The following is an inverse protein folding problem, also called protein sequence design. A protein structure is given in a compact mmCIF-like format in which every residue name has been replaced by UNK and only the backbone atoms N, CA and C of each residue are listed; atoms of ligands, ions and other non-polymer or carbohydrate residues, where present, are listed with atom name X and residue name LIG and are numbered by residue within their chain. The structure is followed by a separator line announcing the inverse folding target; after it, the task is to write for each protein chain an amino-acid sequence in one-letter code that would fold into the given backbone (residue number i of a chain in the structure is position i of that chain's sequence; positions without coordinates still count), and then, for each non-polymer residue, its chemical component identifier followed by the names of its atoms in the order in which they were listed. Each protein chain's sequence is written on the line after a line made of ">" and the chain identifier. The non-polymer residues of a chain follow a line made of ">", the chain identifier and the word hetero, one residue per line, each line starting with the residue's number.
data_IF_002081182779
#
_entry.id   IF_002081182779
#
_cell.length_a   1.000
_cell.length_b   1.000
_cell.length_c   1.000
_cell.angle_alpha   90.00
_cell.angle_beta   90.00
_cell.angle_gamma   90.00
#
_symmetry.space_group_name_H-M   'P 1'
#
loop_
_entity.id
_entity.type
_entity.pdbx_description
1 polymer ?
#
# COMPACT_ATOMS: atom_id res chain seq x y z
N UNK A 1 -22.30 -84.92 16.55
CA UNK A 1 -23.22 -83.30 17.08
C UNK A 1 -22.40 -82.69 17.28
N UNK A 2 -22.98 -81.46 16.97
CA UNK A 2 -23.00 -79.85 17.55
C UNK A 2 -20.80 -79.88 18.14
N UNK A 3 -20.53 -78.57 17.68
CA UNK A 3 -20.57 -77.20 17.69
C UNK A 3 -19.43 -76.62 17.48
N UNK A 4 -19.49 -75.62 16.06
CA UNK A 4 -19.62 -74.11 16.73
C UNK A 4 -19.30 -73.19 15.55
N UNK A 5 -19.81 -72.00 15.72
CA UNK A 5 -20.65 -70.72 14.39
C UNK A 5 -19.03 -69.89 15.35
N UNK A 6 -18.48 -69.04 14.13
CA UNK A 6 -18.38 -67.84 14.09
C UNK A 6 -16.59 -67.87 13.12
N UNK A 7 -17.04 -67.26 12.05
CA UNK A 7 -16.13 -66.68 11.20
C UNK A 7 -17.09 -65.90 9.97
N UNK A 8 -17.56 -64.57 9.88
CA UNK A 8 -17.82 -63.94 8.82
C UNK A 8 -17.86 -62.24 9.42
N UNK A 9 -17.31 -61.20 8.97
CA UNK A 9 -17.47 -59.76 8.82
C UNK A 9 -15.99 -59.46 9.98
N UNK A 10 -15.44 -58.86 9.12
CA UNK A 10 -14.05 -57.77 9.88
C UNK A 10 -13.06 -57.19 8.78
N UNK A 11 -13.35 -56.94 7.75
CA UNK A 11 -12.38 -56.96 6.73
C UNK A 11 -12.78 -55.91 5.28
N UNK A 12 -12.82 -54.46 5.76
CA UNK A 12 -13.44 -53.52 4.77
C UNK A 12 -13.05 -52.54 5.91
N UNK A 13 -12.51 -51.95 6.55
CA UNK A 13 -12.28 -50.60 7.31
C UNK A 13 -11.24 -50.13 7.58
N UNK A 14 -10.05 -50.35 7.40
CA UNK A 14 -8.54 -49.71 6.59
C UNK A 14 -8.06 -49.16 5.66
N UNK A 15 -9.13 -48.17 4.84
CA UNK A 15 -8.22 -47.93 3.41
C UNK A 15 -9.57 -47.07 3.49
N UNK A 16 -9.47 -46.38 4.33
CA UNK A 16 -10.04 -44.56 4.16
C UNK A 16 -9.58 -43.94 5.13
N UNK A 17 -8.57 -42.42 4.76
CA UNK A 17 -8.42 -41.10 5.40
C UNK A 17 -7.24 -41.04 5.91
N UNK A 18 -5.65 -41.70 5.00
CA UNK A 18 -4.62 -41.14 4.83
C UNK A 18 -4.32 -39.78 4.41
N UNK A 19 -5.59 -39.15 3.61
CA UNK A 19 -4.94 -38.19 2.71
C UNK A 19 -5.96 -36.68 3.34
N UNK A 20 -6.50 -36.86 4.70
CA UNK A 20 -6.90 -35.78 5.38
C UNK A 20 -6.52 -35.15 6.06
N UNK A 21 -5.21 -35.52 6.65
CA UNK A 21 -4.61 -34.85 7.94
C UNK A 21 -3.33 -34.19 7.66
N UNK A 22 -3.15 -34.01 5.99
CA UNK A 22 -2.05 -33.76 5.60
C UNK A 22 -2.38 -31.36 5.30
N UNK A 23 -3.49 -31.61 5.53
CA UNK A 23 -3.83 -29.95 5.71
C UNK A 23 -4.46 -29.40 6.63
N UNK A 24 -4.72 -30.23 7.87
CA UNK A 24 -4.77 -29.79 9.12
C UNK A 24 -4.18 -28.54 9.63
N UNK A 25 -4.64 -27.72 10.47
CA UNK A 25 -4.32 -25.83 10.63
C UNK A 25 -4.66 -25.88 12.15
N UNK A 26 -3.68 -25.46 13.07
CA UNK A 26 -3.70 -25.66 14.58
C UNK A 26 -3.87 -24.43 14.84
N UNK A 27 -4.84 -23.40 15.58
CA UNK A 27 -4.25 -22.34 15.64
C UNK A 27 -4.39 -22.15 17.55
N UNK A 28 -3.13 -21.20 17.82
CA UNK A 28 -2.85 -20.97 19.12
C UNK A 28 -2.88 -19.79 19.16
N UNK A 29 -3.24 -19.23 20.55
CA UNK A 29 -3.38 -18.00 21.51
C UNK A 29 -2.65 -18.26 22.04
N UNK A 30 -1.35 -16.94 22.70
CA UNK A 30 -0.19 -16.85 23.24
C UNK A 30 0.14 -15.02 23.20
N UNK A 31 0.86 -15.15 24.44
CA UNK A 31 1.16 -13.68 24.50
C UNK A 31 2.68 -13.57 24.57
N UNK A 32 3.35 -12.43 23.92
CA UNK A 32 5.40 -12.45 24.09
C UNK A 32 5.41 -11.11 25.29
N UNK A 33 5.91 -11.24 26.07
CA UNK A 33 6.34 -10.72 26.95
C UNK A 33 7.61 -9.69 27.09
N UNK A 34 7.55 -8.59 26.73
CA UNK A 34 8.29 -7.32 27.12
C UNK A 34 8.19 -6.53 28.31
N UNK A 35 8.92 -6.78 29.08
CA UNK A 35 8.96 -6.28 30.12
C UNK A 35 7.69 -6.59 31.01
N UNK A 36 6.78 -5.65 31.39
CA UNK A 36 5.54 -5.50 32.11
C UNK A 36 4.13 -5.94 30.78
N UNK A 37 4.71 -5.48 29.81
CA UNK A 37 3.51 -5.72 28.29
C UNK A 37 3.83 -7.20 27.93
N UNK A 38 2.46 -7.50 27.58
CA UNK A 38 1.93 -8.49 27.32
C UNK A 38 1.46 -8.33 25.87
N UNK A 39 2.21 -8.66 24.46
CA UNK A 39 1.62 -8.66 23.23
C UNK A 39 0.89 -10.10 22.76
N UNK A 40 -0.63 -9.91 22.39
CA UNK A 40 -1.23 -10.73 21.83
C UNK A 40 -0.47 -11.33 20.30
N UNK A 41 -0.40 -12.91 20.53
CA UNK A 41 0.31 -13.48 19.16
C UNK A 41 -1.09 -14.19 18.81
N UNK A 42 -1.40 -14.54 17.41
CA UNK A 42 -2.61 -15.42 17.30
C UNK A 42 -1.36 -16.29 15.88
N UNK A 43 -1.14 -17.55 16.38
CA UNK A 43 -0.40 -18.51 15.68
C UNK A 43 -1.54 -19.46 14.67
N UNK A 44 -1.10 -19.37 13.73
CA UNK A 44 -1.77 -20.74 12.54
C UNK A 44 -0.14 -21.99 12.12
N UNK A 45 -0.15 -22.60 13.20
CA UNK A 45 0.45 -23.79 12.95
C UNK A 45 0.51 -24.81 12.08
N UNK A 46 1.21 -25.23 11.03
CA UNK A 46 0.65 -26.83 10.19
C UNK A 46 1.08 -27.71 11.53
N UNK A 47 0.06 -29.13 11.39
CA UNK A 47 0.19 -29.52 11.99
C UNK A 47 1.05 -31.29 11.60
N UNK A 48 1.41 -30.47 10.14
CA UNK A 48 2.90 -31.62 9.37
C UNK A 48 3.84 -30.75 9.92
N UNK A 49 5.25 -31.16 9.72
CA UNK A 49 6.77 -30.54 9.68
C UNK A 49 6.78 -29.29 9.33
N UNK A 50 6.81 -28.43 10.39
CA UNK A 50 7.12 -26.94 9.45
C UNK A 50 8.65 -26.80 8.88
N UNK A 51 8.11 -25.91 8.22
CA UNK A 51 9.50 -25.96 6.90
C UNK A 51 9.60 -24.52 6.63
N UNK A 52 9.21 -23.31 7.10
CA UNK A 52 10.09 -21.95 7.22
C UNK A 52 8.90 -20.74 8.30
N UNK A 53 8.92 -20.04 8.57
CA UNK A 53 8.25 -19.10 9.25
C UNK A 53 7.98 -18.34 9.01
N UNK A 54 6.78 -17.43 8.70
CA UNK A 54 6.35 -16.07 8.72
C UNK A 54 5.95 -15.05 10.15
N UNK A 55 6.79 -14.01 10.57
CA UNK A 55 6.07 -12.94 11.27
C UNK A 55 5.01 -12.05 10.16
N UNK A 56 4.07 -11.40 10.27
CA UNK A 56 3.00 -11.11 10.02
C UNK A 56 3.23 -9.09 10.74
N UNK A 57 3.95 -8.20 10.47
CA UNK A 57 4.21 -6.90 10.88
C UNK A 57 2.38 -6.47 10.56
N UNK A 58 1.90 -5.87 11.15
CA UNK A 58 0.89 -5.16 10.86
C UNK A 58 0.65 -4.17 10.87
N UNK A 59 -0.34 -3.76 9.51
CA UNK A 59 -0.67 -2.33 8.80
C UNK A 59 -1.41 -1.25 9.73
N UNK A 60 -1.41 -0.11 9.34
CA UNK A 60 -2.26 1.01 10.02
C UNK A 60 -3.95 0.68 9.97
N UNK A 61 -4.03 -0.84 9.75
CA UNK A 61 -5.65 -1.08 9.48
C UNK A 61 -5.74 -2.05 11.09
N UNK A 62 -4.50 -2.34 11.47
CA UNK A 62 -4.69 -3.30 12.47
C UNK A 62 -4.44 -4.82 12.15
N UNK A 63 -5.03 -6.02 12.92
CA UNK A 63 -4.97 -7.47 12.17
C UNK A 63 -6.00 -7.32 11.48
N UNK A 64 -5.91 -8.08 10.19
CA UNK A 64 -7.24 -8.04 9.62
C UNK A 64 -7.56 -9.52 9.23
N UNK A 65 -9.16 -9.78 9.41
CA UNK A 65 -9.84 -11.21 9.02
C UNK A 65 -8.75 -11.73 7.91
N UNK A 66 -8.44 -10.80 7.28
CA UNK A 66 -8.58 -11.28 5.41
C UNK A 66 -6.87 -11.94 6.12
N UNK A 67 -6.48 -11.53 6.60
CA UNK A 67 -4.92 -12.01 7.07
C UNK A 67 -4.59 -12.93 8.06
N UNK A 68 -5.67 -13.36 8.23
CA UNK A 68 -6.18 -14.63 9.38
C UNK A 68 -5.90 -16.14 8.30
N UNK A 69 -7.22 -15.62 7.43
CA UNK A 69 -7.35 -16.42 6.13
C UNK A 69 -5.99 -16.58 5.43
N UNK A 70 -5.12 -16.13 5.08
CA UNK A 70 -4.14 -15.90 4.19
C UNK A 70 -2.97 -16.67 5.38
N UNK A 71 -2.71 -16.67 6.81
CA UNK A 71 -2.36 -17.34 7.66
C UNK A 71 -2.56 -18.70 7.71
N UNK A 72 -4.28 -18.99 7.22
CA UNK A 72 -4.24 -20.48 7.52
C UNK A 72 -3.85 -21.23 6.16
N UNK A 73 -3.88 -20.08 5.12
CA UNK A 73 -3.89 -21.25 3.50
C UNK A 73 -2.38 -21.48 3.71
N UNK A 74 -1.34 -20.49 4.23
CA UNK A 74 0.09 -20.68 4.44
C UNK A 74 0.36 -21.67 5.34
N UNK A 75 -0.52 -22.19 6.49
CA UNK A 75 0.06 -22.80 7.41
C UNK A 75 -0.47 -24.52 6.33
N UNK A 76 -1.54 -24.35 6.26
CA UNK A 76 -1.92 -25.63 5.45
C UNK A 76 -0.70 -26.11 3.98
N UNK A 77 -0.10 -25.03 3.92
CA UNK A 77 1.35 -25.37 3.02
C UNK A 77 2.70 -25.80 4.18
N UNK A 78 2.56 -26.04 5.24
CA UNK A 78 3.87 -26.33 5.76
C UNK A 78 4.67 -24.52 6.55
N UNK A 79 3.97 -24.04 6.50
CA UNK A 79 4.62 -22.25 6.82
C UNK A 79 3.67 -22.05 8.05
N UNK A 80 4.56 -21.86 9.04
CA UNK A 80 4.08 -21.39 10.59
C UNK A 80 3.93 -19.80 10.43
N UNK A 81 2.87 -19.24 10.91
CA UNK A 81 2.39 -17.73 10.61
C UNK A 81 2.11 -17.55 12.07
N UNK A 82 2.60 -16.38 12.53
CA UNK A 82 2.82 -15.23 13.94
C UNK A 82 1.96 -13.92 13.02
N UNK A 83 0.98 -14.17 13.65
CA UNK A 83 0.50 -12.20 13.17
C UNK A 83 -0.08 -12.29 14.97
N UNK A 84 0.30 -10.63 15.12
CA UNK A 84 0.55 -9.87 16.37
C UNK A 84 -0.38 -8.70 16.61
N UNK A 85 -0.41 -8.30 17.86
CA UNK A 85 -1.47 -6.98 17.60
C UNK A 85 -1.15 -6.25 18.86
N UNK A 86 -0.17 -5.18 18.57
CA UNK A 86 0.63 -4.37 19.29
C UNK A 86 -0.27 -3.28 19.57
N UNK A 87 -1.57 -2.81 19.48
CA UNK A 87 -2.66 -1.88 19.44
C UNK A 87 -3.45 -2.20 20.57
N UNK A 88 -3.74 -3.40 20.85
CA UNK A 88 -4.32 -3.78 22.09
C UNK A 88 -3.55 -3.27 22.95
N UNK A 89 -2.29 -3.92 23.70
CA UNK A 89 -1.31 -3.59 24.80
C UNK A 89 -1.62 -2.22 24.60
N UNK A 90 -1.47 -1.32 23.73
CA UNK A 90 -1.26 0.23 23.61
C UNK A 90 -2.23 0.83 23.83
N UNK A 91 -3.72 0.34 23.77
CA UNK A 91 -5.00 0.79 24.06
C UNK A 91 -5.06 1.90 22.70
N UNK A 92 -4.89 1.33 21.83
CA UNK A 92 -4.37 2.57 20.11
C UNK A 92 -5.78 1.65 19.61
N UNK A 93 -6.66 2.78 18.87
CA UNK A 93 -7.58 2.48 17.70
C UNK A 93 -6.51 2.38 16.29
N UNK A 94 -6.17 1.31 15.54
CA UNK A 94 -5.84 1.19 14.48
C UNK A 94 -6.28 2.12 13.01
N UNK A 95 -4.86 3.15 13.01
CA UNK A 95 -5.10 4.82 12.56
C UNK A 95 -3.56 4.79 11.89
N UNK A 96 -3.43 5.71 10.75
CA UNK A 96 -2.24 5.74 10.30
C UNK A 96 -1.29 6.94 11.01
N UNK A 97 -1.87 7.18 12.31
CA UNK A 97 -1.62 8.03 13.50
C UNK A 97 -1.26 7.75 14.79
N UNK A 98 -1.90 6.36 14.92
CA UNK A 98 -1.34 5.02 15.95
C UNK A 98 -0.37 4.78 15.68
N UNK A 99 -0.36 4.22 14.12
CA UNK A 99 0.43 3.05 14.13
C UNK A 99 2.19 3.43 14.28
N UNK A 100 2.34 4.73 13.92
CA UNK A 100 3.34 5.53 14.26
C UNK A 100 3.50 5.60 15.86
N UNK A 101 2.96 5.35 16.51
CA UNK A 101 3.42 5.03 18.19
C UNK A 101 3.78 3.38 18.81
N UNK A 102 4.04 2.78 17.55
CA UNK A 102 4.00 1.53 17.88
C UNK A 102 5.67 1.05 18.15
N UNK A 103 5.86 0.82 18.98
CA UNK A 103 7.46 0.66 19.28
C UNK A 103 8.21 -0.34 18.47
N UNK A 104 9.54 0.46 17.93
CA UNK A 104 9.95 -0.69 16.86
C UNK A 104 10.96 -1.55 17.46
N UNK A 105 10.90 -1.69 19.01
CA UNK A 105 11.35 -2.85 19.69
C UNK A 105 10.91 -4.24 19.54
N UNK A 106 9.32 -3.90 20.07
CA UNK A 106 8.84 -4.68 19.89
C UNK A 106 8.66 -5.40 19.23
N UNK A 107 8.86 -5.17 17.57
CA UNK A 107 9.28 -5.95 16.39
C UNK A 107 10.45 -6.47 16.12
N UNK A 108 11.57 -5.70 16.61
CA UNK A 108 12.48 -5.97 16.97
C UNK A 108 12.70 -7.37 17.85
N UNK A 109 12.16 -6.95 19.28
CA UNK A 109 12.04 -8.26 19.74
C UNK A 109 11.74 -10.21 19.57
N UNK A 110 11.09 -9.72 18.69
CA UNK A 110 9.53 -10.48 18.16
C UNK A 110 10.39 -11.38 17.49
N UNK A 111 11.01 -10.60 16.09
CA UNK A 111 12.16 -11.42 15.41
C UNK A 111 13.16 -12.29 15.72
N UNK A 112 14.00 -11.62 17.21
CA UNK A 112 15.32 -12.67 17.17
C UNK A 112 14.48 -14.00 18.29
N UNK A 113 13.17 -13.86 18.79
CA UNK A 113 12.71 -15.04 19.54
C UNK A 113 12.72 -16.35 18.53
N UNK A 114 12.05 -15.64 17.46
CA UNK A 114 11.48 -16.23 16.18
C UNK A 114 12.61 -16.79 15.53
N UNK A 115 14.18 -16.12 15.65
CA UNK A 115 15.30 -16.61 14.62
C UNK A 115 16.00 -17.18 14.46
N UNK A 116 15.86 -17.97 16.53
CA UNK A 116 16.31 -18.84 17.43
C UNK A 116 15.77 -19.82 16.98
N UNK A 117 15.22 -19.97 15.82
CA UNK A 117 14.50 -21.58 15.54
C UNK A 117 15.40 -21.89 14.06
N UNK A 118 15.94 -22.89 13.92
CA UNK A 118 16.63 -23.39 12.50
C UNK A 118 16.00 -23.50 11.21
N UNK A 119 15.01 -22.31 11.26
CA UNK A 119 13.96 -22.49 10.43
C UNK A 119 13.79 -20.87 9.13
N UNK A 120 13.82 -20.78 8.47
CA UNK A 120 13.95 -19.15 7.85
C UNK A 120 12.71 -18.69 7.93
N UNK A 121 12.48 -17.53 8.12
CA UNK A 121 11.98 -16.49 8.79
C UNK A 121 11.73 -15.28 7.69
N UNK A 122 10.50 -14.93 7.22
CA UNK A 122 10.17 -13.71 6.20
C UNK A 122 9.05 -12.88 7.38
N UNK A 123 9.50 -11.38 6.95
CA UNK A 123 8.66 -10.54 7.36
C UNK A 123 7.49 -10.28 6.35
N UNK A 124 6.18 -11.18 6.98
CA UNK A 124 5.43 -10.01 5.55
C UNK A 124 5.07 -8.66 6.37
N UNK A 125 4.75 -7.53 5.18
CA UNK A 125 4.90 -6.26 5.59
C UNK A 125 4.53 -5.25 4.62
N UNK A 126 2.93 -5.17 4.74
CA UNK A 126 1.88 -4.63 4.65
C UNK A 126 1.99 -2.82 4.68
N UNK A 127 1.64 -2.24 3.51
CA UNK A 127 1.88 -0.60 3.90
C UNK A 127 3.08 0.19 4.04
N UNK A 128 2.60 0.53 5.28
CA UNK A 128 3.62 1.47 6.32
C UNK A 128 4.34 0.28 7.21
N UNK A 129 4.01 -0.79 6.87
CA UNK A 129 4.19 -1.62 7.80
C UNK A 129 5.95 -2.03 7.53
N UNK A 130 5.98 -2.00 6.36
CA UNK A 130 7.31 -1.99 6.00
C UNK A 130 8.53 -1.36 6.16
N UNK A 131 8.09 -0.18 6.37
CA UNK A 131 9.29 0.70 6.93
C UNK A 131 9.67 0.17 8.60
N UNK A 132 8.59 -0.26 9.45
CA UNK A 132 8.27 -0.79 10.86
C UNK A 132 9.20 -1.97 10.60
N UNK A 133 9.11 -2.80 9.64
CA UNK A 133 9.80 -4.00 9.68
C UNK A 133 11.22 -3.73 9.30
N UNK A 134 11.79 -2.67 8.66
CA UNK A 134 13.01 -2.15 8.25
C UNK A 134 13.72 -1.69 9.30
N UNK A 135 13.09 -0.86 10.39
CA UNK A 135 13.38 -0.03 11.30
C UNK A 135 13.55 -1.39 12.65
N UNK A 136 13.06 -1.94 12.36
CA UNK A 136 13.12 -3.46 13.66
C UNK A 136 14.59 -4.04 13.55
N UNK A 137 14.80 -4.04 11.96
CA UNK A 137 15.98 -5.22 11.60
C UNK A 137 17.13 -3.83 11.99
N UNK A 138 17.29 -3.14 11.37
CA UNK A 138 18.27 -2.40 11.19
C UNK A 138 18.59 -2.14 12.97
N UNK A 139 17.42 -1.48 13.85
CA UNK A 139 17.68 -1.00 15.18
C UNK A 139 18.66 -2.39 16.28
N UNK A 140 18.23 -3.66 15.55
CA UNK A 140 19.38 -4.38 16.12
C UNK A 140 20.85 -4.73 15.87
N UNK A 141 21.87 -4.86 16.41
CA UNK A 141 23.12 -5.24 16.17
C UNK A 141 23.12 -6.77 16.22
N UNK A 142 22.07 -7.05 15.29
CA UNK A 142 22.10 -8.53 14.50
C UNK A 142 23.82 -9.22 14.64
N UNK A 143 23.72 -9.91 15.66
CA UNK A 143 25.11 -10.29 15.80
C UNK A 143 25.55 -11.47 14.32
N UNK A 144 26.24 -11.48 13.58
CA UNK A 144 26.33 -12.51 11.99
C UNK A 144 25.59 -12.45 11.39
N UNK A 145 24.31 -13.03 11.92
CA UNK A 145 22.79 -14.34 11.46
C UNK A 145 22.01 -14.18 11.25
N UNK A 146 21.56 -12.59 10.17
CA UNK A 146 20.58 -12.76 9.14
C UNK A 146 20.17 -13.15 8.48
N UNK A 147 21.05 -14.78 8.73
CA UNK A 147 21.13 -16.10 7.95
C UNK A 147 19.49 -16.79 7.91
N UNK A 148 19.23 -16.26 6.49
CA UNK A 148 17.48 -17.00 6.28
C UNK A 148 16.36 -15.92 6.95
N UNK A 149 16.69 -15.00 6.92
CA UNK A 149 15.38 -13.65 7.18
C UNK A 149 15.45 -12.76 5.71
N UNK A 150 14.43 -13.24 5.08
CA UNK A 150 13.38 -12.39 3.60
C UNK A 150 12.41 -11.22 4.48
N UNK A 151 12.39 -10.65 3.36
CA UNK A 151 11.15 -9.28 3.56
C UNK A 151 10.45 -9.36 2.26
N UNK A 152 9.07 -9.51 2.56
CA UNK A 152 8.01 -9.45 1.72
C UNK A 152 7.09 -8.09 2.14
N UNK A 153 7.26 -7.25 1.12
CA UNK A 153 6.64 -5.89 1.39
C UNK A 153 5.42 -5.92 0.14
N UNK A 154 3.95 -6.06 0.48
CA UNK A 154 2.77 -5.85 0.16
C UNK A 154 2.41 -4.63 -0.05
N UNK A 155 2.08 -4.04 -1.07
CA UNK A 155 1.77 -2.30 -1.53
C UNK A 155 2.18 -1.29 -0.90
N UNK A 156 4.01 -1.82 -0.38
CA UNK A 156 4.54 -0.62 0.07
C UNK A 156 4.12 0.55 0.68
N UNK A 157 4.44 1.57 1.20
CA UNK A 157 4.53 2.99 1.62
C UNK A 157 5.48 3.41 2.39
N UNK A 158 6.88 3.56 1.58
CA UNK A 158 8.19 3.42 2.37
C UNK A 158 9.33 4.88 2.59
N UNK A 159 8.31 5.90 2.10
CA UNK A 159 8.59 7.41 2.06
C UNK A 159 8.14 8.07 3.37
N UNK A 160 9.35 8.93 3.23
CA UNK A 160 9.26 9.85 4.55
C UNK A 160 8.08 10.62 4.92
N UNK A 161 7.61 11.38 3.80
CA UNK A 161 6.05 11.98 3.63
C UNK A 161 6.11 12.28 2.46
N UNK A 162 4.52 12.76 2.28
CA UNK A 162 4.23 13.34 1.50
C UNK A 162 5.31 14.73 0.72
N UNK A 163 5.83 14.18 -0.37
CA UNK A 163 6.71 15.30 -0.66
C UNK A 163 5.80 16.59 -0.89
N UNK A 164 7.00 17.49 -0.85
CA UNK A 164 6.06 19.81 -1.29
C UNK A 164 5.85 19.35 -2.83
N UNK A 165 4.84 19.99 -3.51
CA UNK A 165 5.04 20.22 -4.77
C UNK A 165 6.06 20.51 -5.72
N UNK A 166 6.11 19.49 -6.20
CA UNK A 166 7.34 19.74 -7.21
C UNK A 166 8.88 19.04 -6.99
N UNK A 167 8.84 18.77 -5.49
CA UNK A 167 10.12 18.36 -5.48
C UNK A 167 10.22 16.73 -5.03
N UNK A 168 11.44 15.92 -5.64
CA UNK A 168 11.00 14.35 -5.51
C UNK A 168 10.55 13.61 -4.24
N UNK A 169 10.07 12.77 -3.96
CA UNK A 169 9.73 12.37 -2.88
C UNK A 169 10.91 11.35 -2.40
N UNK A 170 11.57 11.45 -0.81
CA UNK A 170 11.91 10.91 -0.14
C UNK A 170 11.87 9.04 0.63
N UNK A 171 12.44 8.50 0.35
CA UNK A 171 12.59 7.13 1.29
C UNK A 171 12.62 7.39 2.62
N UNK A 172 12.49 6.61 3.34
CA UNK A 172 13.10 6.31 4.42
C UNK A 172 14.85 6.22 4.26
N UNK A 173 15.82 6.26 5.70
CA UNK A 173 16.94 6.34 5.35
C UNK A 173 17.34 4.20 5.71
N UNK A 174 16.29 3.89 6.41
CA UNK A 174 16.16 2.57 6.25
C UNK A 174 15.86 1.71 4.99
N UNK A 175 15.46 2.01 3.80
CA UNK A 175 15.28 1.30 2.35
C UNK A 175 16.37 1.13 1.62
N UNK A 176 16.80 2.41 2.13
CA UNK A 176 18.30 2.81 1.01
C UNK A 176 19.61 1.66 1.95
N UNK A 177 19.45 1.46 3.36
CA UNK A 177 19.94 0.73 4.02
C UNK A 177 20.36 -0.33 3.47
N UNK A 178 19.00 -1.05 3.45
CA UNK A 178 18.24 -2.17 3.46
C UNK A 178 19.59 -3.35 2.54
N UNK A 179 19.62 -4.31 3.21
CA UNK A 179 20.32 -5.24 2.82
C UNK A 179 20.25 -6.59 2.98
N UNK A 180 19.25 -7.14 2.27
CA UNK A 180 18.47 -8.64 2.84
C UNK A 180 17.47 -9.07 1.68
N UNK A 181 16.99 -10.17 1.08
CA UNK A 181 16.03 -10.58 -0.10
C UNK A 181 15.22 -9.92 0.30
N UNK A 182 14.47 -9.19 -0.98
CA UNK A 182 12.87 -8.39 -0.74
C UNK A 182 12.43 -8.80 -1.84
N UNK A 183 11.26 -8.61 -1.46
CA UNK A 183 10.09 -9.35 -2.54
C UNK A 183 9.15 -8.37 -2.39
N UNK A 184 8.70 -7.03 -3.12
CA UNK A 184 7.69 -6.88 -3.80
C UNK A 184 6.10 -6.64 -4.62
N UNK A 185 5.55 -7.02 -3.80
CA UNK A 185 3.73 -7.45 -4.38
C UNK A 185 2.92 -6.14 -4.41
N UNK A 186 2.64 -5.59 -5.55
CA UNK A 186 2.26 -4.29 -5.50
C UNK A 186 1.21 -4.43 -6.59
N UNK A 187 -0.17 -3.71 -6.45
CA UNK A 187 -1.23 -3.29 -7.21
C UNK A 187 -0.77 -2.24 -8.37
N UNK A 188 -1.08 -2.84 -9.78
CA UNK A 188 -1.23 -2.16 -10.98
C UNK A 188 -1.79 -0.30 -10.54
N UNK A 189 -3.07 -0.72 -10.23
CA UNK A 189 -3.43 0.77 -9.79
C UNK A 189 -3.44 1.66 -8.86
N UNK A 190 -1.86 1.99 -8.99
CA UNK A 190 -1.74 3.25 -7.48
C UNK A 190 -0.72 4.07 -8.51
N UNK A 191 -0.71 4.96 -7.47
CA UNK A 191 0.59 6.28 -7.64
C UNK A 191 1.83 6.08 -7.67
N UNK A 192 1.44 4.96 -6.95
CA UNK A 192 3.37 4.61 -6.31
C UNK A 192 3.71 3.48 -7.28
N UNK A 193 2.97 3.39 -8.58
CA UNK A 193 3.52 1.93 -9.56
C UNK A 193 4.71 2.51 -10.51
N UNK A 194 4.35 3.68 -10.87
CA UNK A 194 5.66 4.69 -11.56
C UNK A 194 6.79 4.68 -10.79
N UNK A 195 6.84 4.71 -9.34
CA UNK A 195 7.97 5.07 -8.34
C UNK A 195 8.62 2.78 -8.13
N UNK A 196 8.09 2.28 -8.77
CA UNK A 196 8.83 0.74 -8.80
C UNK A 196 10.08 0.63 -9.21
N UNK A 197 10.51 1.48 -10.35
CA UNK A 197 11.76 1.30 -10.47
C UNK A 197 13.28 2.10 -9.27
N UNK A 198 12.33 3.20 -9.02
CA UNK A 198 13.02 4.45 -8.00
C UNK A 198 13.28 3.47 -6.59
N UNK A 199 12.34 2.71 -6.25
CA UNK A 199 11.79 1.96 -5.25
C UNK A 199 12.65 1.13 -5.12
N UNK A 200 12.79 -0.24 -6.41
CA UNK A 200 13.55 -1.18 -6.41
C UNK A 200 15.30 -0.87 -6.47
N UNK A 201 15.93 0.34 -6.84
CA UNK A 201 17.36 1.28 -7.00
C UNK A 201 17.37 1.45 -5.70
N UNK A 202 16.73 2.04 -4.79
CA UNK A 202 16.53 2.58 -3.32
C UNK A 202 17.13 0.93 -2.20
N UNK A 203 15.82 0.36 -2.69
CA UNK A 203 16.22 -1.02 -1.73
C UNK A 203 17.76 -1.73 -1.89
N UNK A 204 17.91 -2.06 -3.24
CA UNK A 204 19.11 -2.47 -3.87
C UNK A 204 20.21 -1.63 -3.85
N UNK A 205 20.70 -0.82 -3.18
CA UNK A 205 21.20 0.22 -3.51
C UNK A 205 22.70 0.08 -2.16
N UNK A 206 22.51 -0.68 -0.96
CA UNK A 206 23.34 -1.71 0.24
C UNK A 206 23.27 -3.20 -0.40
N UNK A 207 22.74 -3.83 -1.36
CA UNK A 207 23.17 -4.98 -1.93
C UNK A 207 22.01 -5.97 -1.37
N UNK A 208 20.67 -5.45 -1.31
CA UNK A 208 19.25 -6.45 -1.29
C UNK A 208 18.94 -6.77 -2.80
N UNK A 209 19.16 -8.05 -2.63
CA UNK A 209 18.14 -8.70 -3.83
C UNK A 209 16.18 -8.51 -4.12
N UNK A 210 16.25 -7.66 -4.54
CA UNK A 210 14.87 -7.21 -5.11
C UNK A 210 13.96 -7.35 -6.27
N UNK A 211 13.24 -8.53 -6.24
CA UNK A 211 12.15 -8.96 -6.58
C UNK A 211 10.79 -7.72 -6.55
N UNK A 212 10.15 -8.04 -7.96
CA UNK A 212 8.64 -6.95 -8.16
C UNK A 212 7.96 -7.77 -8.87
N UNK A 213 6.74 -8.02 -8.30
CA UNK A 213 5.72 -8.67 -8.62
C UNK A 213 4.20 -7.68 -8.84
N UNK A 214 4.64 -7.16 -9.78
CA UNK A 214 3.00 -6.52 -10.32
C UNK A 214 1.82 -7.26 -10.40
N UNK A 215 0.74 -6.36 -10.07
CA UNK A 215 -0.88 -7.42 -9.78
C UNK A 215 -1.73 -6.20 -10.83
N UNK A 216 -1.66 -6.64 -12.21
CA UNK A 216 -2.47 -6.13 -13.07
C UNK A 216 -3.93 -5.80 -13.03
N UNK A 217 -4.38 -4.51 -13.15
CA UNK A 217 -5.35 -4.11 -13.55
C UNK A 217 -6.02 -4.20 -11.09
N UNK A 218 -5.42 -4.10 -10.84
CA UNK A 218 -5.62 -4.35 -9.31
C UNK A 218 -4.98 -3.24 -8.82
N UNK A 219 -6.19 -2.34 -7.57
CA UNK A 219 -5.99 -1.63 -6.74
C UNK A 219 -5.42 -1.91 -5.48
N UNK A 220 -4.85 -1.03 -4.82
CA UNK A 220 -3.90 -0.69 -3.17
C UNK A 220 -4.70 -1.64 -2.35
N UNK A 221 -4.69 -2.15 -1.19
CA UNK A 221 -5.51 -3.06 -0.52
C UNK A 221 -6.59 -3.99 -0.69
N UNK A 222 -6.26 -4.23 -2.32
CA UNK A 222 -7.03 -5.19 -3.02
C UNK A 222 -7.60 -6.78 -2.00
N UNK A 223 -7.14 -7.10 -1.53
CA UNK A 223 -7.02 -7.94 -0.52
C UNK A 223 -8.13 -8.05 0.88
N UNK A 224 -8.13 -7.30 1.08
CA UNK A 224 -9.19 -6.57 2.30
C UNK A 224 -9.96 -5.50 2.34
N UNK A 225 -10.03 -4.73 0.63
CA UNK A 225 -11.26 -3.91 -0.01
C UNK A 225 -12.98 -4.29 0.71
N UNK A 226 -13.65 -3.75 0.84
CA UNK A 226 -15.17 -4.29 1.13
C UNK A 226 -15.66 -3.75 0.13
N UNK A 227 -15.06 -2.89 -1.21
CA UNK A 227 -15.74 -2.43 -2.24
C UNK A 227 -14.75 -3.04 -3.36
N UNK A 228 -13.71 -4.68 -2.83
CA UNK A 228 -12.84 -4.82 -4.29
C UNK A 228 -13.89 -5.60 -5.38
N UNK A 229 -13.26 -5.44 -6.68
CA UNK A 229 -14.20 -5.70 -7.96
C UNK A 229 -14.07 -7.87 -7.68
N UNK A 230 -14.75 -8.33 -8.93
CA UNK A 230 -14.54 -9.55 -9.26
C UNK A 230 -12.77 -9.71 -8.98
N UNK A 231 -12.06 -8.96 -10.05
CA UNK A 231 -10.70 -9.30 -10.01
C UNK A 231 -9.62 -9.50 -8.91
N UNK A 232 -10.16 -8.27 -8.34
CA UNK A 232 -9.22 -7.81 -6.58
C UNK A 232 -9.69 -9.35 -6.23
N UNK A 233 -10.85 -9.85 -5.71
CA UNK A 233 -11.24 -10.78 -5.04
C UNK A 233 -10.29 -12.28 -5.87
N UNK A 234 -10.45 -12.09 -7.14
CA UNK A 234 -9.77 -13.62 -7.70
C UNK A 234 -8.07 -13.21 -6.92
N UNK A 235 -7.85 -11.96 -7.08
CA UNK A 235 -6.42 -12.15 -6.88
C UNK A 235 -6.34 -12.02 -5.32
N UNK A 236 -6.84 -11.62 -4.43
CA UNK A 236 -6.97 -11.99 -3.11
C UNK A 236 -6.62 -13.37 -2.72
N UNK A 237 -7.47 -14.19 -3.69
CA UNK A 237 -7.97 -15.74 -3.61
C UNK A 237 -6.55 -16.31 -3.49
N UNK A 238 -5.64 -15.97 -4.43
CA UNK A 238 -4.35 -16.19 -5.21
C UNK A 238 -3.14 -15.81 -4.57
N UNK A 239 -3.26 -15.09 -2.98
CA UNK A 239 -2.32 -14.19 -3.06
C UNK A 239 -1.53 -15.29 -1.83
N UNK A 240 -2.38 -16.38 -1.14
CA UNK A 240 -0.89 -17.00 -0.41
C UNK A 240 -0.50 -18.15 -1.34
N UNK A 241 -0.70 -18.19 -3.05
CA UNK A 241 0.43 -18.80 -3.63
C UNK A 241 1.79 -17.93 -4.26
N UNK A 242 1.57 -16.71 -4.19
CA UNK A 242 1.88 -15.58 -4.94
C UNK A 242 3.03 -15.50 -3.81
N UNK A 243 2.62 -15.04 -2.51
CA UNK A 243 3.72 -14.89 -1.22
C UNK A 243 4.45 -16.05 -1.32
N UNK A 244 4.43 -17.44 -1.44
CA UNK A 244 4.80 -19.04 -1.54
C UNK A 244 5.88 -18.50 -2.42
N UNK A 245 5.64 -18.45 -3.75
CA UNK A 245 6.69 -17.63 -4.88
C UNK A 245 7.39 -16.35 -4.47
N UNK A 246 7.30 -15.88 -4.04
CA UNK A 246 8.10 -14.78 -3.59
C UNK A 246 8.88 -15.11 -2.39
N UNK A 247 8.67 -15.81 -1.12
CA UNK A 247 9.99 -16.45 -0.89
C UNK A 247 10.60 -17.39 -1.73
N UNK A 248 9.90 -17.89 -2.44
CA UNK A 248 10.77 -19.51 -3.24
C UNK A 248 12.04 -18.77 -3.49
N UNK A 249 11.87 -17.04 -4.23
CA UNK A 249 12.91 -16.35 -5.49
C UNK A 249 13.49 -15.93 -4.09
N UNK A 250 13.41 -15.86 -2.79
CA UNK A 250 14.60 -15.45 -2.09
C UNK A 250 15.38 -16.54 -1.67
N UNK A 251 14.60 -17.42 -1.55
CA UNK A 251 15.66 -18.51 -1.05
C UNK A 251 17.59 -19.33 -1.29
N UNK A 252 17.56 -18.60 -2.19
CA UNK A 252 18.91 -18.54 -3.08
C UNK A 252 20.01 -17.89 -2.41
N UNK A 253 19.60 -16.72 -1.93
CA UNK A 253 19.72 -15.49 -1.50
C UNK A 253 19.66 -15.57 -0.03
N UNK A 254 18.99 -16.17 0.96
CA UNK A 254 19.00 -16.12 2.76
C UNK A 254 20.19 -17.06 3.11
N UNK A 255 20.67 -17.53 2.74
CA UNK A 255 22.34 -18.22 3.23
C UNK A 255 23.38 -17.10 3.00
N UNK A 256 23.14 -16.11 2.11
CA UNK A 256 24.24 -14.65 2.16
C UNK A 256 24.48 -14.13 3.49
N UNK A 257 26.19 -13.82 4.21
CA UNK A 257 26.10 -13.28 5.11
C UNK A 257 26.06 -11.62 4.72
N UNK A 258 25.20 -11.00 5.62
CA UNK A 258 24.53 -9.26 5.03
C UNK A 258 25.10 -8.70 6.45
N UNK A 259 25.80 -7.58 6.57
CA UNK A 259 25.68 -6.48 7.43
C UNK A 259 24.96 -5.82 7.33
N UNK A 260 24.19 -5.27 8.14
CA UNK A 260 22.72 -4.42 8.48
C UNK A 260 23.74 -3.35 8.73
N UNK A 261 23.34 -2.21 7.77
CA UNK A 261 24.01 -0.43 8.68
C UNK A 261 23.31 0.06 9.06
N UNK A 262 23.87 0.45 10.21
CA UNK A 262 22.83 1.65 11.04
C UNK A 262 22.86 2.85 10.48
N UNK A 263 20.90 3.26 9.98
CA UNK A 263 21.20 4.90 9.49
C UNK A 263 21.68 5.62 10.56
N UNK A 264 22.03 6.47 9.84
CA UNK A 264 21.88 7.95 10.70
C UNK A 264 20.77 8.45 11.18
N UNK A 265 20.78 8.81 12.71
CA UNK A 265 19.38 9.50 12.98
C UNK A 265 18.77 10.35 12.67
N UNK A 266 17.77 9.91 11.26
CA UNK A 266 17.42 11.42 10.74
C UNK A 266 16.21 11.92 11.71
N UNK A 267 15.85 13.09 12.06
CA UNK A 267 15.36 13.55 13.42
C UNK A 267 13.83 13.73 12.19
N UNK A 268 13.08 13.05 12.84
CA UNK A 268 11.31 13.03 12.60
C UNK A 268 10.80 14.47 11.73
N UNK A 269 10.86 15.48 10.81
CA UNK A 269 10.46 16.20 10.06
C UNK A 269 8.61 15.84 10.92
N UNK A 270 8.09 16.67 11.79
CA UNK A 270 6.71 16.39 12.02
C UNK A 270 5.90 17.20 10.77
N UNK A 271 5.57 16.38 9.47
CA UNK A 271 4.62 16.34 8.66
C UNK A 271 3.34 17.07 9.36
N UNK A 272 3.47 18.54 8.91
CA UNK A 272 2.44 19.45 8.89
C UNK A 272 1.64 19.17 7.40
N UNK A 273 0.16 18.73 7.54
CA UNK A 273 -0.31 18.08 6.76
C UNK A 273 -0.57 19.72 5.79
N UNK A 274 -0.31 19.99 4.94
CA UNK A 274 -0.90 22.20 4.90
C UNK A 274 -2.07 21.63 4.03
N UNK A 275 -3.04 21.89 4.24
CA UNK A 275 -4.68 21.80 4.06
C UNK A 275 -4.50 22.86 2.39
N UNK A 276 -3.57 23.86 2.54
CA UNK A 276 -3.15 24.78 1.68
C UNK A 276 -2.58 24.72 -0.03
N UNK A 277 -2.57 25.10 -0.82
CA UNK A 277 -2.32 25.71 -2.18
C UNK A 277 -0.54 26.07 -1.50
N UNK A 278 0.62 25.07 -1.95
CA UNK A 278 1.69 25.16 -2.30
C UNK A 278 2.46 25.49 -3.67
N UNK A 279 3.45 26.76 -3.39
CA UNK A 279 4.09 26.75 -4.24
C UNK A 279 4.58 25.79 -5.19
N UNK A 280 4.49 25.37 -6.33
CA UNK A 280 4.89 24.23 -7.38
C UNK A 280 5.79 24.84 -7.93
N UNK A 281 7.04 23.79 -7.72
CA UNK A 281 8.80 24.37 -7.87
C UNK A 281 9.29 22.53 -8.63
N UNK A 282 8.31 22.32 -9.25
CA UNK A 282 8.72 21.11 -10.55
C UNK A 282 8.64 21.65 -11.98
N UNK A 283 8.77 20.25 -12.93
CA UNK A 283 8.72 21.25 -13.96
C UNK A 283 7.41 21.35 -14.58
N UNK A 284 7.63 22.84 -15.43
CA UNK A 284 6.71 23.02 -16.05
C UNK A 284 6.53 22.70 -17.62
N UNK A 285 5.39 23.39 -18.14
CA UNK A 285 4.74 23.19 -19.48
C UNK A 285 4.29 20.96 -19.49
N UNK A 286 3.61 20.55 -18.73
CA UNK A 286 3.37 19.15 -18.53
C UNK A 286 2.10 18.66 -19.54
N UNK A 287 2.64 17.82 -20.27
CA UNK A 287 1.53 17.10 -21.31
C UNK A 287 0.19 17.09 -20.26
N UNK A 288 -0.98 17.11 -20.90
CA UNK A 288 -2.26 16.49 -20.60
C UNK A 288 -3.49 16.75 -21.92
N UNK A 289 -3.32 15.53 -22.39
CA UNK A 289 -4.35 15.57 -23.68
C UNK A 289 -5.35 14.30 -23.74
N UNK A 290 -6.38 13.97 -22.67
CA UNK A 290 -7.10 13.20 -22.68
C UNK A 290 -8.84 12.93 -22.58
N UNK A 291 -9.49 11.91 -23.33
CA UNK A 291 -10.71 12.15 -23.68
C UNK A 291 -11.48 12.26 -22.46
N UNK A 292 -12.73 13.53 -22.34
CA UNK A 292 -13.98 13.18 -21.26
C UNK A 292 -14.61 12.20 -21.55
N UNK A 293 -15.67 11.88 -20.81
CA UNK A 293 -16.57 10.91 -20.64
C UNK A 293 -17.82 10.38 -22.09
N UNK A 294 -17.73 11.98 -22.63
CA UNK A 294 -18.30 11.96 -24.23
C UNK A 294 -17.43 11.76 -25.41
N UNK A 295 -16.19 11.45 -25.45
CA UNK A 295 -15.08 11.53 -26.39
C UNK A 295 -14.80 12.58 -26.79
N UNK A 296 -14.71 13.90 -26.12
CA UNK A 296 -14.54 15.01 -26.58
C UNK A 296 -13.23 14.62 -26.07
N UNK A 297 -11.95 15.40 -27.08
CA UNK A 297 -10.54 15.22 -26.40
C UNK A 297 -10.52 16.62 -26.28
N UNK A 298 -10.16 17.00 -24.65
CA UNK A 298 -9.39 17.69 -23.89
C UNK A 298 -7.77 17.97 -24.00
N UNK A 299 -7.46 19.23 -24.78
CA UNK A 299 -5.86 19.38 -24.29
C UNK A 299 -5.74 20.52 -23.42
N UNK A 300 -4.54 20.73 -22.51
CA UNK A 300 -4.05 22.04 -21.48
C UNK A 300 -3.58 22.74 -22.42
N UNK A 301 -3.03 22.64 -23.50
CA UNK A 301 -3.32 23.94 -24.64
C UNK A 301 -3.86 24.77 -24.90
N UNK A 302 -4.97 23.94 -25.48
CA UNK A 302 -6.43 24.58 -25.73
C UNK A 302 -7.48 25.41 -24.48
N UNK A 303 -6.51 24.98 -23.18
CA UNK A 303 -6.81 26.26 -22.15
C UNK A 303 -6.27 26.97 -22.25
N UNK A 304 -5.00 27.13 -22.26
CA UNK A 304 -4.35 28.60 -22.85
C UNK A 304 -5.52 30.31 -22.55
N UNK A 305 -4.96 31.27 -21.70
CA UNK A 305 -5.75 32.24 -21.99
C UNK A 305 -6.70 31.95 -20.31
N UNK A 306 -7.02 30.71 -19.75
CA UNK A 306 -7.51 30.51 -18.49
C UNK A 306 -6.95 30.28 -17.58
N UNK A 307 -7.33 30.68 -16.02
CA UNK A 307 -6.86 29.70 -15.04
C UNK A 307 -7.38 27.84 -14.88
N UNK A 308 -6.46 27.21 -14.67
CA UNK A 308 -6.65 25.89 -14.54
C UNK A 308 -6.62 25.32 -13.46
N UNK A 309 -7.81 24.72 -12.48
CA UNK A 309 -7.60 23.90 -11.69
C UNK A 309 -7.57 22.47 -12.16
N UNK A 310 -6.87 21.84 -11.90
CA UNK A 310 -6.59 20.18 -12.69
C UNK A 310 -6.37 19.39 -11.47
N UNK A 311 -7.53 18.47 -11.08
CA UNK A 311 -7.55 17.65 -9.71
C UNK A 311 -7.44 16.11 -10.74
N UNK A 312 -6.73 15.09 -10.23
CA UNK A 312 -6.37 14.03 -10.01
C UNK A 312 -6.93 13.14 -9.21
N UNK A 313 -8.49 12.32 -9.49
CA UNK A 313 -8.92 11.44 -8.59
C UNK A 313 -9.03 10.26 -8.62
N UNK A 314 -10.13 9.43 -7.94
CA UNK A 314 -10.54 8.23 -8.17
C UNK A 314 -11.83 7.94 -7.78
N UNK A 315 -12.81 7.52 -8.33
CA UNK A 315 -14.17 7.43 -7.34
C UNK A 315 -13.96 6.37 -6.23
N UNK A 316 -13.14 5.38 -5.92
CA UNK A 316 -12.64 4.29 -4.89
C UNK A 316 -12.04 5.42 -3.96
N UNK A 317 -11.23 6.83 -3.75
CA UNK A 317 -11.02 7.45 -3.17
C UNK A 317 -11.97 8.06 -1.95
N UNK A 318 -11.83 8.05 -0.71
CA UNK A 318 -13.39 8.66 -0.15
C UNK A 318 -12.57 10.64 -0.12
N UNK A 319 -11.06 10.96 0.11
CA UNK A 319 -10.97 12.37 0.20
C UNK A 319 -11.44 12.68 -1.29
N UNK A 320 -11.29 12.09 -2.38
CA UNK A 320 -11.71 12.71 -3.62
C UNK A 320 -13.02 12.95 -3.80
N UNK A 321 -13.71 12.26 -3.67
CA UNK A 321 -15.12 12.01 -3.34
C UNK A 321 -15.67 13.24 -2.52
N UNK A 322 -15.20 13.94 -1.36
CA UNK A 322 -15.69 14.54 -0.86
C UNK A 322 -15.37 15.74 -0.85
N UNK A 323 -14.47 16.12 -1.40
CA UNK A 323 -13.95 17.64 -1.99
C UNK A 323 -14.51 17.97 -3.45
N UNK A 324 -15.58 17.12 -3.91
CA UNK A 324 -16.01 17.30 -5.26
C UNK A 324 -16.84 18.24 -5.37
N UNK A 325 -17.98 18.21 -3.89
CA UNK A 325 -19.02 19.56 -3.92
C UNK A 325 -18.62 21.12 -3.66
N UNK A 326 -17.41 21.30 -3.55
CA UNK A 326 -16.97 22.25 -2.82
C UNK A 326 -15.72 22.85 -4.75
N UNK A 327 -15.25 21.36 -5.00
CA UNK A 327 -14.90 22.34 -6.64
C UNK A 327 -16.66 22.64 -7.48
N UNK A 328 -17.59 22.54 -7.55
CA UNK A 328 -18.49 22.20 -7.85
C UNK A 328 -19.16 23.36 -7.96
N UNK A 329 -19.37 24.31 -6.42
CA UNK A 329 -19.64 25.44 -5.92
C UNK A 329 -18.57 26.27 -6.56
N UNK A 330 -17.07 26.23 -6.27
CA UNK A 330 -16.24 26.85 -6.98
C UNK A 330 -16.35 27.67 -8.45
N UNK A 331 -16.35 25.93 -9.28
CA UNK A 331 -16.90 26.82 -10.73
C UNK A 331 -18.17 27.15 -11.03
N UNK A 332 -18.89 27.43 -10.37
CA UNK A 332 -20.45 28.27 -10.16
C UNK A 332 -19.92 29.27 -9.87
N UNK A 333 -19.34 29.68 -8.73
CA UNK A 333 -19.01 31.00 -8.18
C UNK A 333 -18.08 31.79 -9.24
N UNK A 334 -17.11 31.36 -10.11
CA UNK A 334 -16.73 31.92 -11.02
C UNK A 334 -17.28 31.34 -12.52
N UNK A 335 -18.51 31.57 -12.31
CA UNK A 335 -19.12 31.62 -13.70
C UNK A 335 -19.03 32.66 -14.89
N UNK A 336 -18.80 32.84 -16.12
CA UNK A 336 -18.25 34.09 -16.79
C UNK A 336 -17.05 34.75 -16.35
N UNK A 337 -15.94 34.07 -15.45
CA UNK A 337 -14.63 34.23 -15.12
C UNK A 337 -13.61 33.38 -16.16
N UNK A 338 -12.50 33.40 -16.97
CA UNK A 338 -11.49 32.83 -17.39
C UNK A 338 -11.16 31.48 -16.72
N UNK A 339 -12.24 30.49 -16.13
CA UNK A 339 -11.60 29.52 -14.82
C UNK A 339 -12.16 27.97 -15.45
N UNK A 340 -11.48 27.14 -15.46
CA UNK A 340 -11.85 26.02 -15.74
C UNK A 340 -11.42 24.61 -14.62
N UNK A 341 -12.02 23.82 -14.44
CA UNK A 341 -11.48 22.76 -13.85
C UNK A 341 -12.00 21.42 -14.34
N UNK A 342 -10.61 20.47 -14.41
CA UNK A 342 -10.25 19.47 -15.53
C UNK A 342 -10.01 18.01 -14.61
N UNK A 343 -11.00 17.68 -13.88
CA UNK A 343 -11.10 16.34 -13.19
C UNK A 343 -10.39 14.80 -13.56
N UNK A 344 -9.17 14.76 -13.80
CA UNK A 344 -8.88 13.23 -14.67
C UNK A 344 -8.85 12.25 -13.40
N UNK A 345 -9.43 11.62 -13.43
CA UNK A 345 -9.83 10.04 -13.41
C UNK A 345 -9.30 9.13 -13.45
N UNK A 346 -8.42 8.35 -12.44
CA UNK A 346 -7.37 7.37 -12.90
C UNK A 346 -7.61 5.85 -13.16
N UNK A 347 -7.25 5.27 -14.43
CA UNK A 347 -7.78 3.93 -14.75
C UNK A 347 -8.73 2.81 -14.59
N UNK A 348 -9.75 3.62 -14.09
CA UNK A 348 -11.38 3.51 -14.03
C UNK A 348 -12.22 3.30 -14.92
N UNK A 349 -13.15 2.16 -15.53
CA UNK A 349 -14.04 1.95 -16.79
C UNK A 349 -14.41 3.26 -17.45
N UNK A 350 -14.97 3.34 -17.91
CA UNK A 350 -16.12 4.93 -18.62
C UNK A 350 -17.08 4.34 -18.45
N UNK A 351 -17.73 3.23 -18.21
CA UNK A 351 -19.00 2.99 -17.35
C UNK A 351 -19.02 3.21 -16.04
N UNK A 352 -17.89 2.43 -15.18
CA UNK A 352 -18.37 3.14 -13.97
C UNK A 352 -17.87 4.28 -13.77
N UNK A 353 -17.51 5.40 -14.20
CA UNK A 353 -17.37 6.57 -13.86
C UNK A 353 -18.62 7.43 -14.70
N UNK A 354 -19.12 6.53 -15.41
CA UNK A 354 -20.86 7.28 -16.04
C UNK A 354 -21.47 7.05 -15.13
N UNK A 355 -21.45 5.94 -14.20
CA UNK A 355 -22.25 5.73 -13.35
C UNK A 355 -22.30 6.39 -12.03
N UNK A 356 -21.08 6.53 -11.51
CA UNK A 356 -20.72 7.25 -10.94
C UNK A 356 -21.03 9.00 -10.86
N UNK A 357 -20.69 9.93 -12.03
CA UNK A 357 -21.46 10.84 -12.62
C UNK A 357 -23.04 10.94 -12.58
N UNK A 358 -23.82 10.16 -13.25
CA UNK A 358 -25.00 10.01 -12.84
C UNK A 358 -25.37 10.16 -11.20
N UNK A 359 -24.65 9.48 -9.99
CA UNK A 359 -25.14 9.90 -8.81
C UNK A 359 -24.85 11.17 -7.77
N UNK A 360 -23.51 11.64 -8.84
CA UNK A 360 -22.78 12.30 -8.55
C UNK A 360 -22.53 13.71 -9.70
N UNK A 361 -23.72 14.46 -9.70
CA UNK A 361 -23.73 15.62 -10.99
C UNK A 361 -22.21 16.57 -10.71
N UNK A 362 -21.27 16.49 -11.83
CA UNK A 362 -20.69 17.74 -11.55
C UNK A 362 -20.89 18.49 -13.20
N UNK A 363 -20.27 19.83 -12.45
CA UNK A 363 -20.40 20.61 -13.55
C UNK A 363 -19.38 21.23 -14.20
N UNK A 364 -18.13 20.12 -14.21
CA UNK A 364 -17.02 20.67 -15.02
C UNK A 364 -16.84 18.53 -15.33
N UNK A 365 -15.48 18.59 -16.90
CA UNK A 365 -15.26 18.11 -17.19
C UNK A 365 -14.73 16.62 -16.38
N UNK A 366 -14.67 15.72 -16.63
CA UNK A 366 -14.26 14.21 -16.44
C UNK A 366 -13.13 13.69 -17.34
N UNK A 367 -11.81 13.59 -17.12
CA UNK A 367 -10.81 13.07 -18.27
C UNK A 367 -10.97 12.00 -18.07
N UNK A 368 -10.39 10.81 -18.48
CA UNK A 368 -10.16 9.66 -18.51
C UNK A 368 -8.42 9.48 -18.79
N UNK A 369 -8.02 8.92 -17.56
CA UNK A 369 -6.63 8.30 -17.79
C UNK A 369 -6.64 7.15 -17.90
N UNK A 370 -6.84 5.88 -19.01
CA UNK A 370 -7.01 4.81 -18.46
C UNK A 370 -6.14 3.94 -18.32
N UNK A 371 -4.76 4.09 -18.69
CA UNK A 371 -3.09 4.04 -18.65
C UNK A 371 -2.19 4.48 -17.72
N UNK A 372 -3.12 5.68 -16.92
CA UNK A 372 -2.16 6.20 -15.88
C UNK A 372 -1.31 7.05 -16.07
N UNK A 373 -0.95 7.55 -17.52
CA UNK A 373 -0.07 8.28 -18.23
C UNK A 373 0.10 9.38 -18.07
N UNK A 374 -1.03 10.19 -17.49
CA UNK A 374 -1.22 11.57 -16.94
C UNK A 374 -0.56 11.60 -15.74
N UNK A 375 -1.29 10.65 -14.71
CA UNK A 375 -0.56 10.47 -13.51
C UNK A 375 1.27 10.80 -13.58
N UNK A 376 1.50 9.65 -14.35
CA UNK A 376 3.27 9.50 -15.10
C UNK A 376 3.47 11.38 -14.56
N UNK A 377 3.64 11.58 -15.64
CA UNK A 377 3.52 12.79 -16.21
C UNK A 377 3.75 13.68 -15.41
N UNK A 378 2.53 14.13 -14.66
CA UNK A 378 2.19 14.83 -13.32
C UNK A 378 2.64 14.43 -12.14
N UNK A 379 3.55 13.27 -12.55
CA UNK A 379 4.48 12.62 -10.68
C UNK A 379 3.69 12.50 -9.54
N UNK A 380 2.18 12.12 -10.10
CA UNK A 380 1.20 12.23 -8.77
C UNK A 380 1.70 11.46 -8.21
N UNK A 381 1.93 11.40 -7.00
CA UNK A 381 2.22 11.08 -5.14
C UNK A 381 1.07 10.11 -4.76
N UNK A 382 -0.08 11.12 -4.16
CA UNK A 382 -1.11 11.11 -3.58
C UNK A 382 -2.55 11.15 -3.95
N UNK A 383 -3.70 10.95 -3.77
CA UNK A 383 -4.81 11.51 -4.60
C UNK A 383 -5.93 11.72 -3.28
N UNK A 384 -6.49 12.81 -3.39
CA UNK A 384 -6.58 13.76 -4.13
C UNK A 384 -5.33 14.82 -4.42
N UNK A 385 -4.87 14.78 -5.81
CA UNK A 385 -3.51 16.09 -6.33
C UNK A 385 -4.08 16.91 -6.95
N UNK A 386 -3.92 17.70 -6.78
CA UNK A 386 -4.80 19.33 -7.46
C UNK A 386 -3.60 20.14 -7.67
N UNK A 387 -3.70 20.92 -8.72
CA UNK A 387 -2.75 22.18 -9.53
C UNK A 387 -3.01 22.89 -10.04
N UNK A 388 -2.82 24.34 -9.49
CA UNK A 388 -3.39 25.50 -10.01
C UNK A 388 -2.40 26.02 -10.85
N UNK A 389 -3.11 26.10 -12.24
CA UNK A 389 -1.98 26.52 -13.81
C UNK A 389 -3.00 27.58 -14.22
N UNK A 390 -1.44 28.71 -14.74
CA UNK A 390 -2.51 30.17 -14.82
C UNK A 390 -2.76 30.21 -16.47
N UNK A 391 -3.07 31.24 -17.10
CA UNK A 391 -3.34 31.90 -18.46
C UNK A 391 -1.94 31.51 -19.08
N UNK A 392 -1.03 30.98 -19.00
CA UNK A 392 -0.15 31.07 -19.50
C UNK A 392 0.20 29.00 -19.74
N UNK A 393 -0.39 28.50 -19.20
CA UNK A 393 -0.09 27.16 -18.91
C UNK A 393 0.82 26.72 -17.87
N UNK A 394 1.45 27.81 -17.20
CA UNK A 394 2.46 27.61 -15.81
C UNK A 394 1.94 26.78 -14.38
N UNK A 395 2.23 25.99 -14.32
CA UNK A 395 2.08 25.64 -12.97
C UNK A 395 2.42 26.20 -11.55
N UNK A 396 1.29 27.02 -11.07
CA UNK A 396 1.58 28.11 -9.90
C UNK A 396 1.64 27.19 -8.55
N UNK A 397 0.95 26.72 -8.55
CA UNK A 397 0.42 25.74 -6.98
C UNK A 397 -0.07 24.50 -6.91
N UNK A 398 0.26 24.10 -6.52
CA UNK A 398 -0.42 21.85 -5.89
C UNK A 398 -0.82 22.23 -4.36
N UNK A 399 -1.36 21.37 -4.11
CA UNK A 399 -1.96 20.62 -3.00
C UNK A 399 -2.47 19.03 -3.16
N UNK A 400 -1.76 18.81 -2.13
CA UNK A 400 -1.67 16.88 -1.80
C UNK A 400 -2.82 16.34 -1.20
N UNK A 401 -3.87 15.86 -0.97
CA UNK A 401 -5.01 15.74 -0.35
C UNK A 401 -6.44 16.54 -0.03
N UNK A 402 -7.08 16.35 0.30
CA UNK A 402 -8.48 16.64 0.09
C UNK A 402 -8.89 18.54 0.87
N UNK A 403 -8.93 19.44 0.80
CA UNK A 403 -9.55 20.60 0.78
C UNK A 403 -11.06 20.93 0.50
N UNK A 404 -11.17 22.29 1.31
CA UNK A 404 -12.77 22.76 0.94
C UNK A 404 -11.83 23.87 0.05
N UNK A 405 -12.63 23.81 -1.04
CA UNK A 405 -12.20 24.73 -2.52
C UNK A 405 -12.85 26.04 -2.59
N UNK A 406 -13.92 26.15 -1.75
CA UNK A 406 -14.10 27.43 -1.03
C UNK A 406 -13.62 28.13 0.26
N UNK A 407 -12.58 28.18 0.77
CA UNK A 407 -12.03 28.00 1.61
C UNK A 407 -11.38 29.56 0.94
N UNK A 408 -11.81 30.68 1.68
CA UNK A 408 -10.97 31.98 1.28
C UNK A 408 -9.25 31.99 0.75
N UNK A 409 -8.66 31.36 1.60
CA UNK A 409 -6.98 31.20 0.98
C UNK A 409 -7.11 30.53 -0.24
N UNK A 410 -8.63 29.50 -0.86
CA UNK A 410 -7.77 29.20 -2.01
C UNK A 410 -8.46 30.44 -2.95
N UNK A 411 -9.52 30.64 -2.76
CA UNK A 411 -10.63 32.26 -3.37
C UNK A 411 -9.62 32.96 -3.56
N UNK A 412 -8.40 33.37 -2.66
CA UNK A 412 -7.61 34.98 -2.95
C UNK A 412 -6.62 34.42 -4.09
N UNK A 413 -5.98 32.69 -3.81
CA UNK A 413 -4.87 32.93 -4.98
C UNK A 413 -5.72 32.50 -6.35
N UNK A 414 -6.96 32.10 -6.50
CA UNK A 414 -7.18 32.03 -7.31
C UNK A 414 -7.38 33.11 -8.47
N UNK A 415 -8.48 34.10 -7.41
CA UNK A 415 -8.80 36.10 -7.92
C UNK A 415 -7.29 36.26 -8.51
N UNK A 416 -6.21 36.06 -7.44
CA UNK A 416 -4.69 36.50 -8.03
C UNK A 416 -4.42 35.97 -9.44
N UNK A 417 -4.58 35.18 -9.97
CA UNK A 417 -4.07 34.61 -11.15
C UNK A 417 -5.97 34.91 -12.12
N UNK A 418 -6.65 35.28 -12.24
CA UNK A 418 -7.64 35.64 -12.71
C UNK A 418 -7.50 37.00 -13.31
N UNK A 419 -7.09 37.94 -12.10
CA UNK A 419 -6.37 39.35 -12.51
C UNK A 419 -5.54 39.51 -12.66
N UNK A 420 -4.93 38.66 -13.22
CA UNK A 420 -3.36 38.53 -13.95
C UNK A 420 -4.09 37.83 -15.46
N UNK A 421 -5.07 37.74 -15.79
CA UNK A 421 -5.35 37.42 -17.29
C UNK A 421 -6.15 38.75 -17.64
N UNK A 422 -6.26 39.31 -17.32
CA UNK A 422 -6.84 41.04 -17.44
C UNK A 422 -5.91 41.75 -18.12
#
# INVERSE_FOLDING_TARGET
>A
MKKSIHWLVLCCLWLVNQSVWAQAVEWQQSVFAIGEVEIPLHRAQPMSEVRAQILWVPSEYGLLEEERKLAHQLAQKGIAVTLINPYEPLFLAPTPSAFEQIPVDWIGALIADMQHLDLPLWLVAPNKAGVLALKALENRQLDTATRFIGLLLLNPNLYLNTPEPGKPAEFWPQVTNANLPISVVQGELTSLRWRLPELQQGLAQQGSDVFIQLLPAVRDRFYFRPDAVTLEKQMAEGLSARLLEAMRWQLPYLAQARQLRQASVVAQPKAQRSLQLQAYQGKQNLPLALQTLTGERIDLEAQLGKVVLLNFWASWCPPCVHEMPSMAMLKQSLQGKPFEILAVNLGESPQAIAEFAKQHPLNFPILLDPHGEAVKDWQVFAYPSSYLIDAHGQVRYALFGATDWMAEHHLKRIEQLLDAVQ
#
